data_IF_265864240140
#
_entry.id   IF_265864240140
#
_cell.length_a   1.000
_cell.length_b   1.000
_cell.length_c   1.000
_cell.angle_alpha   90.00
_cell.angle_beta   90.00
_cell.angle_gamma   90.00
#
_symmetry.space_group_name_H-M   'P 1'
#
loop_
_entity.id
_entity.type
_entity.pdbx_description
1 polymer ?
#
# COMPACT_ATOMS: atom_id res chain seq x y z
N UNK A 1 -14.26 -9.19 26.12
CA UNK A 1 -14.38 -8.75 25.00
C UNK A 1 -15.52 -7.85 25.32
N UNK A 2 -15.69 -6.20 24.53
CA UNK A 2 -16.53 -5.47 24.99
C UNK A 2 -17.78 -5.62 24.49
N UNK A 3 -18.94 -5.59 25.01
CA UNK A 3 -20.53 -6.29 24.39
C UNK A 3 -20.40 -5.50 23.16
N UNK A 4 -20.00 -4.33 22.34
CA UNK A 4 -20.02 -3.45 21.37
C UNK A 4 -19.38 -4.28 20.36
N UNK A 5 -18.01 -4.57 20.80
CA UNK A 5 -17.01 -5.67 19.75
C UNK A 5 -18.28 -7.02 19.85
N UNK A 6 -18.75 -7.35 20.30
CA UNK A 6 -19.18 -8.87 20.20
C UNK A 6 -20.93 -8.29 19.56
N UNK A 7 -20.97 -7.64 19.50
CA UNK A 7 -22.44 -7.27 18.70
C UNK A 7 -22.01 -7.18 16.78
N UNK A 8 -20.84 -5.92 16.47
CA UNK A 8 -19.75 -6.17 15.72
C UNK A 8 -19.69 -7.59 14.90
N UNK A 9 -19.11 -7.76 15.82
CA UNK A 9 -18.71 -9.38 15.25
C UNK A 9 -19.99 -10.54 14.77
N UNK A 10 -20.72 -10.20 15.38
CA UNK A 10 -21.83 -11.10 15.27
C UNK A 10 -22.69 -10.57 14.36
N UNK A 11 -22.74 -9.41 13.76
CA UNK A 11 -23.49 -8.38 12.49
C UNK A 11 -24.67 -8.32 13.21
N UNK A 12 -25.12 -7.60 14.13
CA UNK A 12 -25.73 -7.34 15.43
C UNK A 12 -26.51 -5.87 14.53
N UNK A 13 -25.62 -4.82 14.13
CA UNK A 13 -25.49 -3.52 14.48
C UNK A 13 -25.62 -3.64 12.97
N UNK A 14 -27.10 -1.83 12.56
CA UNK A 14 -27.21 -1.81 11.62
C UNK A 14 -26.04 -0.73 10.76
N UNK A 15 -25.62 -0.82 9.56
CA UNK A 15 -24.41 -0.59 8.94
C UNK A 15 -24.42 1.09 8.93
N UNK A 16 -25.60 1.75 9.40
CA UNK A 16 -26.04 3.59 9.57
C UNK A 16 -25.54 3.59 10.90
N UNK A 17 -25.52 2.47 11.92
CA UNK A 17 -24.85 2.62 13.14
C UNK A 17 -23.50 2.37 13.54
N UNK A 18 -23.16 1.40 12.53
CA UNK A 18 -22.15 1.42 12.26
C UNK A 18 -20.84 2.73 11.54
N UNK A 19 -21.73 3.12 10.34
CA UNK A 19 -21.01 4.47 10.05
C UNK A 19 -21.19 5.57 10.57
N UNK A 20 -22.03 5.63 11.82
CA UNK A 20 -22.65 6.41 12.69
C UNK A 20 -21.50 6.77 13.20
N UNK A 21 -20.62 5.53 14.32
CA UNK A 21 -19.61 5.23 14.45
C UNK A 21 -18.19 5.23 14.18
N UNK A 22 -18.15 5.01 13.01
CA UNK A 22 -16.86 5.12 12.45
C UNK A 22 -16.78 7.00 12.59
N UNK A 23 -17.59 7.61 12.10
CA UNK A 23 -17.38 9.01 11.82
C UNK A 23 -17.19 9.45 12.99
N UNK A 24 -17.95 9.72 14.27
CA UNK A 24 -17.54 9.54 15.56
C UNK A 24 -16.28 9.91 15.93
N UNK A 25 -15.25 8.37 15.77
CA UNK A 25 -14.06 7.86 16.02
C UNK A 25 -13.12 8.83 15.07
N UNK A 26 -13.37 9.04 13.87
CA UNK A 26 -12.54 9.78 12.81
C UNK A 26 -12.53 11.10 13.77
N UNK A 27 -13.80 11.68 14.10
CA UNK A 27 -13.87 13.14 14.21
C UNK A 27 -12.86 13.65 15.70
N UNK A 28 -13.13 12.52 16.79
CA UNK A 28 -12.15 11.99 17.82
C UNK A 28 -11.01 11.91 17.58
N UNK A 29 -10.44 11.56 16.40
CA UNK A 29 -9.01 11.66 15.70
C UNK A 29 -8.49 13.10 15.47
N UNK A 30 -9.04 13.27 14.68
CA UNK A 30 -9.07 14.90 14.15
C UNK A 30 -8.48 15.83 15.85
N UNK A 31 -9.72 15.51 16.55
CA UNK A 31 -9.72 16.58 17.51
C UNK A 31 -8.11 16.25 18.40
N UNK A 32 -7.68 15.14 18.43
CA UNK A 32 -6.29 14.43 18.94
C UNK A 32 -5.11 15.12 18.20
N UNK A 33 -5.14 14.94 17.16
CA UNK A 33 -3.99 14.82 16.20
C UNK A 33 -3.85 17.05 15.83
N UNK A 34 -5.38 17.50 16.49
CA UNK A 34 -4.59 18.68 16.30
C UNK A 34 -4.71 19.49 17.24
N UNK A 35 -3.46 20.17 17.42
CA UNK A 35 -2.60 21.12 17.80
C UNK A 35 -3.12 22.31 18.27
N UNK A 36 -3.23 23.26 19.49
CA UNK A 36 -3.35 24.47 19.64
C UNK A 36 -3.11 25.75 18.96
N UNK A 37 -2.09 25.70 18.04
CA UNK A 37 -1.55 26.43 17.00
C UNK A 37 -0.91 25.56 15.80
N UNK A 38 -0.66 26.32 15.21
CA UNK A 38 -0.24 26.07 13.69
C UNK A 38 1.91 26.10 14.12
N UNK A 39 2.17 26.91 14.47
CA UNK A 39 4.01 26.50 15.24
C UNK A 39 3.83 24.56 16.05
N UNK A 40 2.75 24.49 16.91
CA UNK A 40 3.14 23.43 17.63
C UNK A 40 2.53 21.99 16.76
N UNK A 41 1.50 22.63 16.03
CA UNK A 41 1.68 21.56 14.90
C UNK A 41 2.85 21.29 13.92
N UNK A 42 3.40 22.00 13.91
CA UNK A 42 4.69 22.42 12.94
C UNK A 42 5.67 21.14 13.48
N UNK A 43 6.00 21.46 15.08
CA UNK A 43 7.39 21.19 15.19
C UNK A 43 6.67 19.51 15.49
N UNK A 44 5.32 19.23 16.15
CA UNK A 44 5.00 18.11 16.38
C UNK A 44 5.08 17.34 14.99
N UNK A 45 5.09 17.69 13.74
CA UNK A 45 5.52 16.93 12.48
C UNK A 45 6.72 16.47 12.38
N UNK A 46 7.47 17.62 12.51
CA UNK A 46 9.04 17.55 12.39
C UNK A 46 9.87 16.57 13.68
N UNK A 47 8.55 16.36 14.62
CA UNK A 47 9.34 15.29 15.95
C UNK A 47 9.17 14.59 15.31
N UNK A 48 7.90 13.57 14.44
CA UNK A 48 8.10 12.56 13.87
C UNK A 48 9.10 12.81 12.58
N UNK A 49 9.07 13.10 12.12
CA UNK A 49 10.13 13.26 11.52
C UNK A 49 11.38 12.85 11.60
N UNK A 50 11.94 13.22 12.35
CA UNK A 50 13.11 13.28 13.47
C UNK A 50 13.31 11.58 13.74
N UNK A 51 12.06 11.10 14.55
CA UNK A 51 12.08 9.64 14.42
C UNK A 51 11.85 8.66 13.47
N UNK A 52 11.11 9.08 12.50
CA UNK A 52 11.17 8.05 11.77
C UNK A 52 12.62 8.34 11.10
N UNK A 53 13.69 8.93 10.89
CA UNK A 53 14.60 9.20 10.39
C UNK A 53 15.72 8.25 11.01
N UNK A 54 15.38 8.09 12.29
CA UNK A 54 16.21 7.21 13.23
C UNK A 54 15.62 5.99 13.10
N UNK A 55 14.81 5.48 13.17
CA UNK A 55 14.24 4.02 12.81
C UNK A 55 14.19 2.94 12.09
N UNK A 56 14.56 2.06 11.84
CA UNK A 56 14.38 0.93 10.41
C UNK A 56 13.34 1.30 9.61
N UNK A 57 13.56 0.77 7.91
CA UNK A 57 12.67 0.96 7.30
C UNK A 57 11.68 0.83 7.46
N UNK A 58 11.21 -0.33 8.01
CA UNK A 58 9.77 -1.19 8.26
C UNK A 58 10.03 -1.64 9.69
N UNK A 59 9.04 -1.05 10.64
CA UNK A 59 8.91 -2.04 11.81
C UNK A 59 8.13 -3.74 12.04
N UNK A 60 8.81 -4.61 12.18
CA UNK A 60 8.63 -5.58 12.54
C UNK A 60 7.15 -6.29 12.24
N UNK A 61 7.26 -6.69 10.81
CA UNK A 61 6.46 -7.09 9.62
C UNK A 61 5.76 -8.14 10.41
N UNK A 62 6.32 -9.16 10.80
CA UNK A 62 5.77 -10.74 11.25
C UNK A 62 4.35 -10.87 11.49
N UNK A 63 3.86 -10.08 12.23
CA UNK A 63 2.39 -10.09 12.65
C UNK A 63 1.55 -9.56 11.47
N UNK A 64 1.71 -8.35 10.58
CA UNK A 64 1.19 -8.03 9.36
C UNK A 64 1.60 -9.05 8.84
N UNK A 65 2.29 -9.81 8.24
CA UNK A 65 2.20 -11.10 7.20
C UNK A 65 0.99 -11.91 7.96
N UNK A 66 0.73 -12.31 8.78
CA UNK A 66 0.22 -13.29 9.88
C UNK A 66 -1.15 -12.68 9.43
N UNK A 67 -1.50 -11.73 9.93
CA UNK A 67 -2.78 -10.82 10.15
C UNK A 67 -3.94 -11.15 8.65
N UNK A 68 -2.87 -10.84 7.58
CA UNK A 68 -3.17 -9.97 5.95
C UNK A 68 -2.73 -11.17 4.92
N UNK A 69 -1.96 -11.76 5.11
CA UNK A 69 -1.30 -12.37 4.09
C UNK A 69 -1.51 -14.22 4.02
N UNK A 70 -2.18 -14.43 4.76
CA UNK A 70 -2.60 -15.92 5.07
C UNK A 70 -4.19 -15.77 4.70
N UNK A 71 -4.82 -15.17 4.52
CA UNK A 71 -5.87 -15.42 3.87
C UNK A 71 -5.65 -15.88 2.19
N UNK A 72 -6.06 -16.95 1.91
CA UNK A 72 -6.11 -17.42 0.71
C UNK A 72 -6.35 -16.77 -0.69
N UNK A 73 -5.87 -16.54 -1.68
CA UNK A 73 -5.64 -15.36 -2.81
C UNK A 73 -7.55 -15.69 -3.37
N UNK A 74 -7.92 -16.83 -3.07
CA UNK A 74 -9.53 -17.43 -3.62
C UNK A 74 -10.01 -16.49 -2.85
N UNK A 75 -10.01 -16.10 -1.50
CA UNK A 75 -11.05 -14.84 -0.94
C UNK A 75 -11.04 -13.73 -2.04
N UNK A 76 -9.59 -12.80 -2.13
CA UNK A 76 -9.27 -11.97 -2.75
C UNK A 76 -10.34 -11.54 -4.07
N UNK A 77 -10.13 -13.30 -4.77
CA UNK A 77 -10.76 -13.10 -6.01
C UNK A 77 -12.38 -12.94 -5.78
N UNK A 78 -12.94 -12.88 -4.98
CA UNK A 78 -14.26 -13.14 -4.62
C UNK A 78 -14.88 -11.90 -4.25
N UNK A 79 -13.78 -10.40 -3.44
CA UNK A 79 -14.04 -9.44 -3.11
C UNK A 79 -13.29 -7.87 -3.95
N UNK A 80 -12.59 -8.80 -4.69
CA UNK A 80 -11.85 -7.34 -5.58
C UNK A 80 -11.97 -8.08 -7.21
N UNK A 81 -12.02 -7.10 -7.88
CA UNK A 81 -12.24 -6.71 -9.23
C UNK A 81 -11.44 -7.86 -10.15
N UNK A 82 -11.43 -7.86 -11.61
CA UNK A 82 -10.43 -8.58 -11.82
C UNK A 82 -8.98 -8.48 -11.92
N UNK A 83 -8.68 -6.95 -11.82
CA UNK A 83 -7.18 -7.29 -11.41
C UNK A 83 -6.90 -7.18 -10.01
N UNK A 84 -7.57 -7.76 -9.35
CA UNK A 84 -7.16 -8.25 -8.02
C UNK A 84 -6.73 -6.90 -7.60
N UNK A 85 -6.73 -5.65 -7.75
CA UNK A 85 -6.29 -4.29 -7.22
C UNK A 85 -6.57 -4.30 -5.71
N UNK A 86 -5.74 -4.69 -4.70
CA UNK A 86 -5.89 -4.25 -3.33
C UNK A 86 -5.27 -2.56 -2.95
N UNK A 87 -5.63 -2.07 -3.31
CA UNK A 87 -5.40 -0.53 -3.07
C UNK A 87 -6.77 0.42 -3.89
N UNK A 88 -6.41 1.82 -3.43
CA UNK A 88 -7.30 2.80 -4.05
C UNK A 88 -7.50 2.80 -5.59
N UNK A 89 -9.09 2.68 -5.50
CA UNK A 89 -8.99 2.36 -7.16
C UNK A 89 -9.79 4.08 -7.75
N UNK A 90 -10.02 4.05 -9.24
CA UNK A 90 -10.33 5.32 -9.83
C UNK A 90 -12.00 5.30 -10.14
N UNK A 91 -13.01 6.37 -9.22
CA UNK A 91 -14.41 6.20 -10.29
C UNK A 91 -14.48 7.13 -10.85
N UNK A 92 -14.36 7.49 -12.11
CA UNK A 92 -14.93 8.58 -12.65
C UNK A 92 -16.32 8.57 -13.11
N UNK A 93 -16.99 9.61 -13.88
CA UNK A 93 -18.30 9.81 -13.94
C UNK A 93 -18.64 8.53 -14.78
N UNK A 94 -18.43 8.05 -15.71
CA UNK A 94 -18.46 7.01 -16.81
C UNK A 94 -18.47 5.61 -16.03
N UNK A 95 -17.69 5.59 -14.82
CA UNK A 95 -17.22 4.07 -13.97
C UNK A 95 -18.15 3.26 -13.30
N UNK A 96 -19.01 2.34 -13.65
CA UNK A 96 -20.17 2.10 -13.05
C UNK A 96 -19.72 0.51 -12.23
N UNK A 97 -18.38 0.45 -12.73
CA UNK A 97 -18.12 -1.16 -12.17
C UNK A 97 -16.91 -0.91 -10.81
N UNK A 98 -16.62 -2.17 -10.21
CA UNK A 98 -14.95 -1.71 -9.67
C UNK A 98 -14.31 -2.46 -10.69
N UNK A 99 -14.27 -3.22 -11.48
CA UNK A 99 -13.31 -3.84 -12.79
C UNK A 99 -12.75 -2.33 -13.30
N UNK A 100 -13.98 -1.58 -13.85
CA UNK A 100 -13.75 -0.42 -14.65
C UNK A 100 -13.07 0.54 -13.44
N UNK A 101 -13.18 0.80 -12.25
CA UNK A 101 -12.39 1.72 -11.07
C UNK A 101 -11.14 1.21 -11.29
N UNK A 102 -10.83 -0.75 -11.32
CA UNK A 102 -9.50 -0.87 -10.95
C UNK A 102 -9.04 -0.47 -12.30
N UNK A 103 -9.42 -0.81 -13.53
CA UNK A 103 -8.47 -0.53 -14.89
C UNK A 103 -8.07 0.89 -14.94
N UNK A 104 -8.96 1.97 -14.94
CA UNK A 104 -8.73 3.31 -14.71
C UNK A 104 -7.79 3.96 -13.81
N UNK A 105 -7.86 3.11 -12.56
CA UNK A 105 -6.65 3.14 -11.47
C UNK A 105 -5.29 2.98 -12.03
N UNK A 106 -5.47 1.90 -12.84
CA UNK A 106 -3.87 1.28 -13.34
C UNK A 106 -3.43 2.25 -14.09
N UNK A 107 -4.29 2.90 -15.52
CA UNK A 107 -3.79 3.77 -16.61
C UNK A 107 -3.38 4.59 -15.85
N UNK A 108 -4.14 5.25 -14.95
CA UNK A 108 -3.92 6.89 -14.20
C UNK A 108 -2.11 6.65 -13.44
N UNK A 109 -2.21 5.50 -13.24
CA UNK A 109 -0.98 5.03 -12.77
C UNK A 109 0.35 4.80 -13.48
N UNK A 110 -0.05 4.36 -14.63
CA UNK A 110 0.87 4.38 -15.64
C UNK A 110 1.43 5.54 -16.64
N UNK A 111 0.62 6.17 -16.34
CA UNK A 111 0.49 7.59 -16.93
C UNK A 111 1.59 8.58 -16.36
N UNK A 112 0.58 8.36 -15.24
CA UNK A 112 1.52 8.97 -13.93
C UNK A 112 3.64 8.89 -13.71
N UNK A 113 3.04 7.89 -13.60
CA UNK A 113 4.58 6.96 -13.80
C UNK A 113 5.89 7.19 -14.82
N UNK A 114 4.68 7.31 -15.79
CA UNK A 114 5.31 7.31 -17.36
C UNK A 114 6.31 6.21 -17.71
N UNK A 115 5.18 5.37 -17.73
CA UNK A 115 5.55 4.16 -18.10
C UNK A 115 5.50 3.85 -19.69
N UNK A 116 6.51 3.49 -20.40
CA UNK A 116 6.68 3.45 -21.99
C UNK A 116 7.33 2.15 -22.14
N UNK A 117 7.15 1.92 -23.24
CA UNK A 117 7.75 0.62 -24.03
C UNK A 117 9.32 0.44 -23.84
N UNK A 118 9.65 -0.61 -23.61
CA UNK A 118 11.37 -0.76 -23.44
C UNK A 118 11.71 -1.08 -21.97
N UNK A 119 11.14 -0.14 -21.53
CA UNK A 119 11.95 0.22 -19.75
C UNK A 119 11.96 -0.94 -19.00
N UNK A 120 12.54 -0.81 -17.97
CA UNK A 120 12.95 -1.29 -16.60
C UNK A 120 12.23 -1.18 -15.53
N UNK A 121 11.60 -2.03 -15.39
CA UNK A 121 10.83 -0.88 -14.31
C UNK A 121 10.56 -2.35 -12.56
N UNK A 122 10.99 -1.45 -11.68
CA UNK A 122 11.17 -1.86 -10.11
C UNK A 122 9.20 -1.60 -9.42
N UNK A 123 8.96 -2.56 -9.26
CA UNK A 123 7.60 -2.53 -8.62
C UNK A 123 7.97 -2.80 -7.01
N UNK A 124 8.08 -1.95 -5.47
CA UNK A 124 7.55 -2.38 -4.70
C UNK A 124 6.64 -2.12 -4.26
N UNK A 125 6.75 -3.80 -3.45
CA UNK A 125 5.07 -3.97 -2.58
C UNK A 125 4.06 -4.68 -3.54
N UNK A 126 4.34 -5.31 -4.55
CA UNK A 126 3.70 -5.73 -5.63
C UNK A 126 2.09 -6.07 -5.39
N UNK A 127 1.96 -6.77 -4.42
CA UNK A 127 0.73 -7.26 -3.64
C UNK A 127 0.42 -8.59 -4.25
N UNK A 128 -1.30 -8.46 -4.96
CA UNK A 128 -1.38 -9.43 -5.46
C UNK A 128 -1.31 -8.93 -7.25
N UNK A 129 -0.25 -8.54 -7.64
CA UNK A 129 0.24 -8.23 -8.84
C UNK A 129 -0.39 -7.44 -9.82
N UNK A 130 -1.55 -6.79 -9.39
CA UNK A 130 -2.43 -6.20 -10.37
C UNK A 130 -1.64 -5.18 -11.27
N UNK A 131 -0.51 -4.14 -10.66
CA UNK A 131 -0.19 -3.03 -11.56
C UNK A 131 1.09 -4.05 -12.50
N UNK A 132 1.71 -4.85 -12.04
CA UNK A 132 3.05 -6.03 -12.16
C UNK A 132 2.64 -6.61 -13.26
N UNK A 133 1.23 -7.23 -13.59
CA UNK A 133 0.27 -7.90 -15.09
C UNK A 133 -0.24 -6.98 -15.91
N UNK A 134 -1.03 -6.09 -15.47
CA UNK A 134 -1.21 -4.76 -16.31
C UNK A 134 -0.15 -4.19 -17.00
N UNK A 135 0.74 -3.26 -17.10
CA UNK A 135 1.91 -2.91 -17.51
C UNK A 135 2.68 -4.18 -18.36
N UNK A 136 2.63 -5.78 -17.44
CA UNK A 136 3.97 -6.47 -18.62
C UNK A 136 2.72 -6.86 -19.80
N UNK A 137 1.41 -6.97 -19.71
CA UNK A 137 0.57 -7.43 -20.65
C UNK A 137 0.46 -5.99 -21.84
N UNK A 138 0.30 -5.10 -21.05
CA UNK A 138 -0.12 -3.70 -22.14
C UNK A 138 1.77 -3.03 -22.84
N UNK A 139 2.63 -3.54 -21.98
CA UNK A 139 3.59 -3.02 -22.78
C UNK A 139 5.00 -4.04 -22.97
N UNK A 140 4.65 -5.64 -24.04
CA UNK A 140 5.55 -6.33 -24.04
C UNK A 140 6.74 -6.29 -23.99
N UNK A 141 7.21 -5.08 -24.59
CA UNK A 141 8.63 -4.90 -24.39
C UNK A 141 9.24 -4.52 -22.73
N UNK A 142 8.33 -3.73 -21.99
CA UNK A 142 8.82 -3.91 -20.79
C UNK A 142 9.39 -4.61 -19.86
N UNK A 143 10.75 -5.07 -19.47
CA UNK A 143 10.92 -6.32 -18.12
C UNK A 143 10.40 -5.50 -16.84
N UNK A 144 9.77 -6.42 -15.98
CA UNK A 144 9.16 -5.59 -14.49
C UNK A 144 9.45 -6.37 -13.45
N UNK A 145 10.05 -6.46 -12.35
CA UNK A 145 10.59 -6.70 -11.32
C UNK A 145 9.77 -6.45 -10.13
N UNK A 146 8.67 -7.43 -9.72
CA UNK A 146 8.23 -6.67 -8.92
C UNK A 146 8.17 -7.23 -7.62
N UNK A 147 8.26 -6.59 -6.65
CA UNK A 147 8.83 -7.17 -4.78
C UNK A 147 7.86 -7.46 -4.07
N UNK A 148 7.57 -8.26 -3.59
CA UNK A 148 6.67 -8.65 -2.19
C UNK A 148 7.16 -9.49 -1.22
N UNK A 149 6.84 -9.25 0.05
CA UNK A 149 7.33 -10.05 1.17
C UNK A 149 6.31 -11.33 1.35
N UNK A 150 5.18 -11.52 0.62
CA UNK A 150 4.65 -12.44 0.67
C UNK A 150 4.77 -13.66 -0.57
N UNK A 151 5.10 -14.81 0.46
CA UNK A 151 5.33 -15.83 -0.63
C UNK A 151 3.83 -16.49 -1.84
N UNK A 152 2.52 -15.81 -1.00
CA UNK A 152 1.46 -16.52 -1.51
C UNK A 152 1.34 -15.52 -2.63
N UNK A 153 1.28 -14.48 -2.71
CA UNK A 153 1.37 -13.45 -3.57
C UNK A 153 2.08 -13.89 -4.79
N UNK A 154 3.55 -14.31 -4.43
CA UNK A 154 4.88 -14.61 -5.49
C UNK A 154 3.65 -16.03 -5.99
N UNK A 155 3.46 -16.77 -5.62
CA UNK A 155 2.79 -17.91 -6.37
C UNK A 155 1.70 -17.83 -6.85
N UNK A 156 0.68 -16.89 -6.44
CA UNK A 156 -0.26 -16.52 -7.48
C UNK A 156 -0.26 -15.52 -8.62
N UNK A 157 0.93 -14.42 -8.75
CA UNK A 157 0.91 -13.89 -10.16
C UNK A 157 1.83 -15.02 -10.88
N UNK A 158 2.86 -15.62 -10.00
CA UNK A 158 4.06 -16.71 -11.04
C UNK A 158 2.77 -17.52 -11.78
N UNK A 159 1.64 -18.13 -11.57
CA UNK A 159 1.12 -18.99 -12.05
C UNK A 159 -0.11 -18.49 -13.00
N UNK A 160 -0.33 -16.68 -12.53
CA UNK A 160 -1.52 -16.13 -13.76
C UNK A 160 -0.83 -15.69 -14.81
N UNK A 161 0.96 -15.58 -14.52
CA UNK A 161 1.75 -15.09 -15.66
C UNK A 161 2.30 -16.44 -16.49
N UNK A 162 2.40 -17.85 -15.71
CA UNK A 162 1.97 -18.41 -16.54
C UNK A 162 1.05 -19.29 -17.64
N UNK A 163 0.06 -18.62 -16.97
CA UNK A 163 -1.70 -19.04 -17.59
C UNK A 163 -2.27 -17.59 -18.63
N UNK A 164 -1.21 -16.69 -18.79
CA UNK A 164 -1.27 -15.79 -19.37
C UNK A 164 -0.32 -15.05 -20.53
N UNK A 165 0.50 -16.33 -20.58
CA UNK A 165 2.27 -16.36 -21.37
C UNK A 165 2.65 -14.94 -20.85
N UNK A 166 2.49 -14.29 -20.01
CA UNK A 166 3.27 -13.20 -19.40
C UNK A 166 4.75 -13.59 -19.66
N UNK A 167 5.95 -13.34 -20.22
CA UNK A 167 7.31 -13.84 -19.63
C UNK A 167 8.19 -12.80 -19.59
N UNK A 168 7.32 -11.65 -19.00
CA UNK A 168 8.49 -10.18 -18.90
C UNK A 168 8.01 -9.54 -17.51
N UNK A 169 7.75 -10.72 -16.74
CA UNK A 169 7.75 -10.48 -15.00
C UNK A 169 8.11 -11.06 -14.64
N UNK A 170 9.47 -10.51 -13.57
CA UNK A 170 10.22 -11.31 -12.07
C UNK A 170 9.53 -11.48 -10.81
N UNK A 171 9.06 -12.09 -10.56
CA UNK A 171 8.84 -11.50 -8.67
C UNK A 171 10.26 -12.10 -7.50
N UNK A 172 9.88 -11.06 -6.96
CA UNK A 172 11.37 -11.48 -5.77
C UNK A 172 10.06 -11.60 -4.21
N UNK A 173 10.58 -12.86 -3.35
CA UNK A 173 10.17 -12.46 -2.31
C UNK A 173 10.87 -12.09 -1.41
N UNK A 174 10.97 -10.96 -0.50
CA UNK A 174 11.91 -9.93 0.08
C UNK A 174 11.12 -9.04 1.22
N UNK A 175 11.81 -8.85 2.84
CA UNK A 175 11.52 -7.60 3.40
C UNK A 175 12.28 -6.61 2.69
N UNK A 176 11.49 -5.71 2.82
CA UNK A 176 12.30 -4.37 2.34
C UNK A 176 13.23 -3.66 3.50
N UNK A 177 13.24 -4.28 4.28
CA UNK A 177 14.78 -3.76 5.11
C UNK A 177 15.85 -4.01 5.04
N UNK A 178 15.97 -5.29 3.91
CA UNK A 178 16.89 -6.09 3.67
C UNK A 178 17.35 -6.23 2.44
N UNK A 179 15.97 -5.87 1.60
CA UNK A 179 16.21 -5.83 0.35
C UNK A 179 16.78 -4.79 -0.43
N UNK A 180 17.56 -5.44 -1.28
CA UNK A 180 18.55 -5.28 -2.43
C UNK A 180 18.90 -5.97 -3.75
N UNK A 181 19.12 -4.93 -4.65
CA UNK A 181 19.03 -5.66 -6.01
C UNK A 181 20.38 -4.76 -6.60
N UNK A 182 21.29 -5.11 -7.62
CA UNK A 182 22.41 -4.41 -8.39
C UNK A 182 21.88 -4.33 -9.99
N UNK A 183 20.52 -4.44 -10.46
CA UNK A 183 19.86 -4.28 -11.28
C UNK A 183 19.65 -2.40 -11.32
N UNK A 184 19.53 -1.91 -12.30
CA UNK A 184 19.21 -0.62 -12.64
C UNK A 184 17.88 -0.59 -13.07
N UNK A 185 17.31 0.43 -12.47
CA UNK A 185 15.85 0.74 -13.53
C UNK A 185 15.65 1.90 -13.86
N UNK A 186 14.61 2.00 -15.23
CA UNK A 186 14.07 3.26 -15.51
C UNK A 186 12.95 4.19 -14.72
N UNK A 187 12.56 2.51 -14.14
CA UNK A 187 11.04 3.27 -13.20
C UNK A 187 11.13 2.26 -12.19
N UNK A 188 11.39 3.48 -10.97
CA UNK A 188 10.53 2.40 -9.48
C UNK A 188 9.03 2.67 -9.18
N UNK A 189 8.70 2.07 -9.11
CA UNK A 189 6.85 2.56 -9.06
C UNK A 189 6.45 2.05 -7.40
N UNK A 190 5.69 2.48 -6.81
CA UNK A 190 5.25 1.88 -5.61
C UNK A 190 3.63 2.54 -5.78
N UNK A 191 3.08 1.18 -5.22
CA UNK A 191 1.05 1.40 -5.01
C UNK A 191 1.02 0.97 -3.30
N UNK A 192 0.58 2.27 -2.45
CA UNK A 192 0.27 1.64 -1.32
C UNK A 192 1.45 0.82 -0.29
N UNK A 193 2.69 1.28 -0.24
CA UNK A 193 2.92 0.00 0.17
C UNK A 193 3.59 1.28 1.50
N UNK A 194 4.05 2.58 1.15
CA UNK A 194 4.85 3.78 2.01
C UNK A 194 4.67 3.57 3.29
N UNK A 195 3.06 3.68 3.10
CA UNK A 195 2.22 3.88 4.82
C UNK A 195 2.84 2.43 5.71
N UNK A 196 3.32 1.74 5.21
CA UNK A 196 3.67 0.59 6.27
C UNK A 196 5.05 0.88 6.58
N UNK A 197 5.96 1.49 5.59
CA UNK A 197 7.05 1.90 5.82
C UNK A 197 7.43 3.27 7.21
N UNK A 198 8.28 3.31 7.52
CA UNK A 198 9.19 3.90 8.63
C UNK A 198 9.49 5.22 7.83
N UNK A 199 11.36 5.06 7.90
CA UNK A 199 12.23 5.18 7.16
C UNK A 199 11.80 5.77 5.92
N UNK A 200 10.94 6.89 5.99
CA UNK A 200 11.61 7.15 3.92
C UNK A 200 12.60 8.01 3.72
N UNK A 201 13.80 8.30 4.61
CA UNK A 201 15.18 8.69 4.06
C UNK A 201 15.88 7.61 3.53
N UNK A 202 15.95 6.42 4.44
CA UNK A 202 17.01 5.01 4.09
C UNK A 202 16.28 4.54 2.84
N UNK A 203 15.01 4.48 3.22
CA UNK A 203 14.36 3.88 1.66
C UNK A 203 14.19 4.63 -0.12
N UNK A 204 13.84 5.84 0.57
CA UNK A 204 14.78 6.89 -1.05
C UNK A 204 16.18 6.34 -1.47
N UNK A 205 17.28 6.62 -0.40
CA UNK A 205 18.26 6.47 -0.54
C UNK A 205 18.17 4.89 -1.46
N UNK A 206 17.93 3.80 -0.62
CA UNK A 206 17.65 2.60 -1.54
C UNK A 206 17.52 2.85 -3.00
N UNK A 207 16.14 3.25 -2.98
CA UNK A 207 15.27 3.73 -4.59
C UNK A 207 16.52 4.21 -5.03
N UNK A 208 17.30 5.33 -4.47
CA UNK A 208 17.96 6.66 -5.45
C UNK A 208 19.07 5.54 -5.99
N UNK A 209 19.57 4.35 -5.07
CA UNK A 209 20.45 2.94 -5.52
C UNK A 209 19.85 2.08 -6.85
N UNK A 210 18.87 2.28 -6.94
CA UNK A 210 18.07 0.83 -7.79
C UNK A 210 17.78 1.82 -9.04
N UNK A 211 17.75 3.10 -9.36
CA UNK A 211 17.75 4.29 -10.66
C UNK A 211 19.00 4.29 -11.36
N UNK A 212 18.94 4.36 -12.79
CA UNK A 212 19.65 4.92 -14.08
C UNK A 212 19.49 6.05 -14.05
N UNK A 213 20.44 7.16 -14.26
CA UNK A 213 20.72 8.83 -14.24
C UNK A 213 19.77 9.47 -14.20
N UNK A 214 18.98 8.84 -15.24
CA UNK A 214 17.62 9.68 -15.39
C UNK A 214 16.26 8.80 -15.28
N UNK A 215 16.22 8.00 -14.17
CA UNK A 215 15.48 6.91 -13.67
C UNK A 215 14.38 7.95 -12.85
N UNK A 216 13.10 7.36 -12.63
CA UNK A 216 12.11 8.01 -12.41
C UNK A 216 11.12 7.29 -11.40
N UNK A 217 11.17 8.06 -9.91
CA UNK A 217 10.45 7.36 -8.72
C UNK A 217 9.02 7.74 -8.75
N UNK A 218 7.93 6.92 -9.29
CA UNK A 218 6.35 7.41 -8.94
C UNK A 218 5.89 6.14 -7.65
N UNK A 219 5.41 7.04 -6.28
CA UNK A 219 4.75 6.80 -5.27
C UNK A 219 3.20 7.14 -5.11
N UNK A 220 2.53 5.98 -4.95
CA UNK A 220 1.04 6.47 -4.79
C UNK A 220 0.94 5.77 -3.37
N UNK A 221 0.90 6.96 -2.48
CA UNK A 221 -0.15 6.64 -1.03
C UNK A 221 -0.32 7.39 -0.45
N UNK A 222 -1.56 7.25 0.65
CA UNK A 222 -3.02 7.46 0.90
C UNK A 222 -2.24 8.27 1.57
N UNK A 223 -2.78 9.85 2.43
CA UNK A 223 -2.63 10.78 3.00
C UNK A 223 -3.72 11.00 4.15
N UNK A 224 -3.37 11.54 5.47
CA UNK A 224 -4.49 12.66 5.98
C UNK A 224 -3.69 14.23 5.29
N UNK A 225 -4.56 14.97 4.21
CA UNK A 225 -4.09 16.24 4.31
C UNK A 225 -3.34 16.93 5.17
N UNK A 226 -3.62 17.34 6.58
CA UNK A 226 -2.71 18.06 7.85
C UNK A 226 -2.19 16.99 8.53
N UNK A 227 -2.16 15.79 8.74
CA UNK A 227 -2.01 14.97 10.60
C UNK A 227 -0.92 13.97 10.06
N UNK A 228 0.07 13.67 10.72
CA UNK A 228 0.95 12.40 10.66
C UNK A 228 0.68 11.63 11.64
N UNK A 229 -0.08 10.48 11.96
CA UNK A 229 0.03 9.84 13.31
C UNK A 229 0.35 8.51 13.09
N UNK A 230 0.42 7.97 14.02
CA UNK A 230 0.72 6.36 13.92
C UNK A 230 -0.28 5.65 13.66
N UNK A 231 -0.56 4.75 13.76
CA UNK A 231 -1.52 3.54 13.22
C UNK A 231 -1.13 2.67 14.43
N UNK A 232 -1.38 3.15 16.19
CA UNK A 232 -0.76 2.19 17.27
C UNK A 232 -1.73 1.64 17.76
N UNK A 233 -1.83 0.74 18.65
CA UNK A 233 -2.45 -0.05 19.45
C UNK A 233 -2.60 0.32 20.48
N UNK A 234 -2.83 1.80 21.03
CA UNK A 234 -2.71 1.98 22.79
C UNK A 234 -3.73 1.45 23.25
N UNK A 235 -5.22 1.29 22.73
CA UNK A 235 -6.11 0.51 23.54
C UNK A 235 -7.03 -0.11 22.85
N UNK A 236 -7.94 -0.92 23.47
CA UNK A 236 -8.76 -1.91 22.63
C UNK A 236 -9.91 -1.54 22.00
N UNK A 237 -10.12 0.12 21.90
CA UNK A 237 -10.64 1.26 21.06
C UNK A 237 -10.76 1.06 19.66
N UNK A 238 -9.02 1.00 19.85
CA UNK A 238 -8.70 1.58 18.60
C UNK A 238 -8.25 0.21 17.30
N UNK A 239 -9.24 -0.03 16.87
CA UNK A 239 -9.77 -1.26 16.31
C UNK A 239 -9.07 -1.79 14.88
N UNK A 240 -8.90 0.09 14.40
CA UNK A 240 -8.88 -0.01 12.53
C UNK A 240 -6.84 0.07 13.23
N UNK A 241 -6.30 -0.08 13.98
CA UNK A 241 -4.80 0.32 13.96
C UNK A 241 -5.18 -1.43 14.52
N UNK A 242 -6.02 -2.40 15.60
CA UNK A 242 -5.51 -3.58 15.34
C UNK A 242 -5.58 -4.63 14.77
N UNK A 243 -6.54 -4.02 13.46
CA UNK A 243 -7.12 -5.14 12.57
C UNK A 243 -6.07 -4.51 10.90
N UNK A 244 -5.78 -3.75 10.74
CA UNK A 244 -5.89 -3.02 9.25
C UNK A 244 -4.76 -2.61 9.46
N UNK A 245 -3.71 -1.87 10.25
CA UNK A 245 -2.14 -1.40 10.35
C UNK A 245 -1.40 -1.30 11.40
N UNK A 246 -1.43 -2.96 11.99
CA UNK A 246 -0.72 -2.69 13.35
C UNK A 246 0.81 -2.43 12.48
N UNK A 247 1.61 -0.97 13.40
CA UNK A 247 2.92 -0.67 13.21
C UNK A 247 3.11 0.20 11.05
N UNK A 248 1.46 0.96 10.93
CA UNK A 248 1.46 1.76 9.86
C UNK A 248 1.52 2.92 10.21
N UNK A 249 1.64 3.82 9.45
CA UNK A 249 1.67 5.64 9.61
C UNK A 249 0.18 6.00 8.72
N UNK A 250 -0.42 7.32 9.20
CA UNK A 250 -1.47 7.87 8.39
C UNK A 250 -0.22 8.80 8.10
N UNK A 251 0.45 9.19 6.74
CA UNK A 251 1.33 10.33 6.18
C UNK A 251 0.43 11.70 5.95
N UNK A 252 1.17 12.85 6.09
CA UNK A 252 0.27 13.79 5.41
C UNK A 252 1.33 14.20 4.53
#
# INVERSE_FOLDING_TARGET
MNLQQTLLERNFLPDTIVRWYIRRLLAVRIRQETKPTQELQQIHLMDIIRELKNGPIAIETGTANEQHYEIPAMFFQYVMGSNMKYSSCYWNADCTSLNAAEDHALEITCAHADIQEGQKILELGCGWGSLTMYIAKRFPGVQITGVSNSRTQKEYIDKCCSERGLKNVHIITMDMNVFSIEEKFDRVVSVEMFEHMRNYEKLLEKIHGFLVEDGKLFVHIFTHKQFTYYFEVKDDTNWMSRYFFTGGIMPS
#
